data_IF_776024387467
#
_entry.id   IF_776024387467
#
_cell.length_a   1.000
_cell.length_b   1.000
_cell.length_c   1.000
_cell.angle_alpha   90.00
_cell.angle_beta   90.00
_cell.angle_gamma   90.00
#
_symmetry.space_group_name_H-M   'P 1'
#
loop_
_entity.id
_entity.type
_entity.pdbx_description
1 polymer ?
#
# COMPACT_ATOMS: atom_id res chain seq x y z
N UNK A 1 -3.80 22.07 26.04
CA UNK A 1 -3.49 20.85 25.88
C UNK A 1 -4.24 20.05 26.73
N UNK A 2 -5.30 18.99 26.09
CA UNK A 2 -5.61 18.04 26.93
C UNK A 2 -6.53 16.99 26.13
N UNK A 3 -6.92 17.18 24.43
CA UNK A 3 -7.53 16.32 23.95
C UNK A 3 -7.47 15.22 23.50
N UNK A 4 -6.37 14.68 23.40
CA UNK A 4 -6.21 13.84 22.42
C UNK A 4 -6.44 12.44 23.38
N UNK A 5 -6.41 11.91 24.34
CA UNK A 5 -6.81 10.65 25.31
C UNK A 5 -8.69 10.67 24.43
N UNK A 6 -9.25 11.52 24.41
CA UNK A 6 -10.76 11.63 24.84
C UNK A 6 -10.91 11.42 23.27
N UNK A 7 -10.22 11.80 22.13
CA UNK A 7 -10.33 11.46 20.44
C UNK A 7 -9.78 10.49 20.32
N UNK A 8 -8.75 9.36 20.71
CA UNK A 8 -8.10 8.10 19.73
C UNK A 8 -9.70 7.27 20.72
N UNK A 9 -10.09 7.90 21.90
CA UNK A 9 -11.22 6.85 21.99
C UNK A 9 -12.58 6.62 21.61
N UNK A 10 -13.15 8.08 21.31
CA UNK A 10 -14.13 8.34 20.51
C UNK A 10 -13.61 7.44 19.37
N UNK A 11 -12.46 7.90 18.20
CA UNK A 11 -12.21 6.89 16.98
C UNK A 11 -12.27 5.33 17.39
N UNK A 12 -11.50 5.01 18.44
CA UNK A 12 -11.85 3.58 18.65
C UNK A 12 -12.86 2.74 18.90
N UNK A 13 -13.81 3.89 19.51
CA UNK A 13 -15.66 3.55 19.55
C UNK A 13 -16.36 3.33 18.45
N UNK A 14 -16.21 4.19 17.34
CA UNK A 14 -16.60 4.32 15.96
C UNK A 14 -15.78 2.56 15.38
N UNK A 15 -14.76 2.56 15.55
CA UNK A 15 -14.03 1.08 14.88
C UNK A 15 -14.55 -0.05 15.75
N UNK A 16 -14.94 -0.17 17.26
CA UNK A 16 -15.42 -0.96 17.96
C UNK A 16 -17.45 -1.72 17.48
N UNK A 17 -18.02 -0.56 17.34
CA UNK A 17 -19.31 -0.25 16.53
C UNK A 17 -19.02 -0.88 15.01
N UNK A 18 -18.38 -0.54 14.20
CA UNK A 18 -18.04 -1.07 12.58
C UNK A 18 -17.79 -2.18 11.95
N UNK A 19 -17.00 -2.65 13.03
CA UNK A 19 -16.02 -4.08 13.27
C UNK A 19 -16.56 -5.05 13.03
N UNK A 20 -18.03 -5.24 13.42
CA UNK A 20 -19.00 -6.73 13.01
C UNK A 20 -19.28 -6.50 12.12
N UNK A 21 -19.73 -5.36 11.48
CA UNK A 21 -20.02 -5.18 10.04
C UNK A 21 -19.19 -5.43 9.02
N UNK A 22 -17.77 -4.60 8.68
CA UNK A 22 -16.85 -4.82 8.12
C UNK A 22 -16.45 -6.91 8.22
N UNK A 23 -16.04 -7.14 9.11
CA UNK A 23 -16.12 -8.92 9.44
C UNK A 23 -16.87 -9.52 8.23
N UNK A 24 -18.24 -9.00 8.93
CA UNK A 24 -19.35 -9.98 7.75
C UNK A 24 -19.16 -9.22 6.55
N UNK A 25 -18.77 -8.15 5.77
CA UNK A 25 -18.59 -7.91 4.43
C UNK A 25 -17.13 -8.58 4.05
N UNK A 26 -16.65 -8.44 4.51
CA UNK A 26 -15.15 -9.65 4.25
C UNK A 26 -15.30 -11.30 4.92
N UNK A 27 -16.48 -11.57 5.31
CA UNK A 27 -16.87 -13.12 5.27
C UNK A 27 -15.98 -13.67 6.41
N UNK A 28 -15.66 -12.71 7.06
CA UNK A 28 -15.46 -13.19 8.72
C UNK A 28 -14.09 -13.67 8.80
N UNK A 29 -12.47 -12.54 8.73
CA UNK A 29 -11.58 -12.98 9.00
C UNK A 29 -11.15 -12.96 10.32
N UNK A 30 -10.45 -14.18 10.56
CA UNK A 30 -9.66 -14.21 11.86
C UNK A 30 -8.58 -13.26 12.14
N UNK A 31 -8.88 -12.11 12.40
CA UNK A 31 -8.12 -11.19 12.48
C UNK A 31 -8.39 -10.54 13.61
N UNK A 32 -7.24 -9.41 13.99
CA UNK A 32 -8.01 -8.66 15.60
C UNK A 32 -8.55 -7.59 15.43
N UNK A 33 -9.45 -6.78 16.39
CA UNK A 33 -10.29 -5.43 16.41
C UNK A 33 -8.92 -4.81 15.69
N UNK A 34 -9.26 -3.62 15.00
CA UNK A 34 -8.28 -2.57 14.75
C UNK A 34 -7.65 -1.57 15.93
N UNK A 35 -6.92 -1.04 15.82
CA UNK A 35 -6.73 0.14 17.15
C UNK A 35 -6.34 1.33 16.52
N UNK A 36 -6.53 2.19 17.44
CA UNK A 36 -6.07 3.50 17.26
C UNK A 36 -4.82 3.64 17.94
N UNK A 37 -4.12 4.53 17.06
CA UNK A 37 -2.40 5.16 17.74
C UNK A 37 -1.98 5.76 16.66
N UNK A 38 -0.72 5.91 17.55
CA UNK A 38 0.36 6.50 16.43
C UNK A 38 0.54 5.60 15.39
N UNK A 39 1.00 5.77 14.26
CA UNK A 39 1.91 5.02 13.20
C UNK A 39 3.05 5.40 13.06
N UNK A 40 4.00 4.69 13.13
CA UNK A 40 5.69 4.77 12.94
C UNK A 40 6.12 5.19 11.47
N UNK A 41 5.95 6.84 11.93
CA UNK A 41 6.32 7.32 9.69
C UNK A 41 7.88 6.84 10.26
N UNK A 42 8.80 6.02 9.61
CA UNK A 42 9.62 5.96 9.19
C UNK A 42 10.67 6.89 8.23
N UNK A 43 9.57 7.63 7.82
CA UNK A 43 10.43 8.95 7.02
C UNK A 43 10.66 10.41 7.86
N UNK A 44 10.18 10.56 9.12
CA UNK A 44 10.04 10.72 10.10
C UNK A 44 11.50 11.54 10.86
N UNK A 45 12.49 11.59 10.91
CA UNK A 45 13.94 12.05 11.75
C UNK A 45 12.65 13.18 12.76
N UNK A 46 12.98 12.70 13.93
CA UNK A 46 12.95 14.09 14.86
C UNK A 46 13.31 14.99 15.13
N UNK A 47 13.95 15.81 14.20
CA UNK A 47 14.31 17.29 13.86
C UNK A 47 13.57 17.73 12.59
N UNK A 48 12.42 18.50 12.39
CA UNK A 48 11.82 19.82 12.17
C UNK A 48 11.58 20.03 10.79
N UNK A 49 10.45 20.21 9.83
CA UNK A 49 10.27 20.64 9.24
C UNK A 49 10.05 19.98 7.80
N UNK A 50 8.80 19.35 7.96
CA UNK A 50 7.87 18.86 6.77
C UNK A 50 6.65 19.00 7.32
N UNK A 51 6.49 20.14 6.69
CA UNK A 51 4.81 20.99 6.38
C UNK A 51 3.72 19.89 6.80
N UNK A 52 3.52 18.91 5.91
CA UNK A 52 2.58 17.86 5.33
C UNK A 52 1.94 17.46 6.26
N UNK A 53 1.76 17.89 7.07
CA UNK A 53 0.65 16.58 7.75
C UNK A 53 -0.57 15.93 7.24
N UNK A 54 -0.91 15.96 6.11
CA UNK A 54 -1.80 15.31 5.19
C UNK A 54 -0.93 14.31 4.28
N UNK A 55 0.18 14.03 3.98
CA UNK A 55 0.55 12.96 3.22
C UNK A 55 1.75 11.86 4.66
N UNK A 56 0.94 11.84 5.87
CA UNK A 56 1.04 10.71 6.71
C UNK A 56 0.71 9.41 5.98
N UNK A 57 0.88 8.02 6.46
CA UNK A 57 0.58 6.85 6.70
C UNK A 57 -0.84 6.97 7.15
N UNK A 58 -2.02 6.45 6.68
CA UNK A 58 -3.08 6.13 7.43
C UNK A 58 -3.60 5.45 7.95
N UNK A 59 -2.74 3.79 7.61
CA UNK A 59 -3.13 2.39 7.72
C UNK A 59 -1.74 2.37 8.02
N UNK A 60 -1.89 1.44 9.49
CA UNK A 60 -0.24 0.64 9.58
C UNK A 60 -0.32 -1.00 9.61
N UNK A 61 -0.15 -1.54 9.14
CA UNK A 61 -0.23 -3.28 9.12
C UNK A 61 0.93 -3.76 9.96
N UNK A 62 0.78 -4.05 10.95
CA UNK A 62 1.94 -5.04 11.73
C UNK A 62 1.52 -6.40 13.01
N UNK A 63 2.29 -7.55 12.39
CA UNK A 63 1.76 -8.64 13.01
C UNK A 63 0.18 -8.56 13.04
N UNK A 64 -0.07 -8.61 12.00
CA UNK A 64 -1.71 -8.73 11.87
C UNK A 64 -1.89 -7.74 12.25
N UNK A 65 -2.24 -6.90 13.27
CA UNK A 65 -2.43 -5.98 13.44
C UNK A 65 -2.96 -4.52 13.15
N UNK A 66 -4.26 -3.99 12.57
CA UNK A 66 -3.88 -3.02 12.22
C UNK A 66 -4.47 -1.91 12.76
N UNK A 67 -3.64 -0.65 12.73
CA UNK A 67 -3.41 0.74 13.18
C UNK A 67 -3.80 2.04 12.21
N UNK A 68 -5.25 2.26 13.29
CA UNK A 68 -5.29 3.58 12.01
C UNK A 68 -4.58 4.93 13.18
N UNK A 69 -3.96 5.81 11.61
CA UNK A 69 -3.47 7.04 12.17
C UNK A 69 -4.78 8.49 12.38
N UNK A 70 -4.91 8.68 13.69
CA UNK A 70 -5.64 9.65 14.22
C UNK A 70 -5.23 11.36 13.37
N UNK A 71 -4.20 10.93 13.29
CA UNK A 71 -3.36 12.73 12.12
C UNK A 71 -4.00 12.77 11.36
N UNK A 72 -4.25 11.54 10.26
CA UNK A 72 -4.43 11.52 9.04
C UNK A 72 -6.13 11.42 8.71
N UNK A 73 -6.75 11.03 9.53
CA UNK A 73 -8.01 11.03 9.78
C UNK A 73 -8.44 12.43 9.77
N UNK A 74 -7.81 13.38 10.67
CA UNK A 74 -7.66 14.26 10.56
C UNK A 74 -7.22 15.61 9.61
N UNK A 75 -6.62 15.02 8.92
CA UNK A 75 -5.99 15.78 7.48
C UNK A 75 -7.31 15.80 5.71
N UNK A 76 -8.12 14.84 6.04
CA UNK A 76 -9.25 14.76 5.25
C UNK A 76 -10.55 15.04 6.11
N UNK A 77 -10.34 15.70 7.27
CA UNK A 77 -11.77 16.30 7.68
C UNK A 77 -12.54 16.89 7.06
N UNK A 78 -13.80 17.07 6.60
CA UNK A 78 -14.50 18.00 5.85
C UNK A 78 -14.64 17.41 4.36
N UNK A 79 -13.30 16.81 4.05
CA UNK A 79 -13.34 16.29 2.65
C UNK A 79 -14.27 14.87 2.29
N UNK A 80 -14.62 14.26 3.58
CA UNK A 80 -15.14 12.93 3.48
C UNK A 80 -15.58 12.24 5.41
N UNK A 81 -16.51 11.83 5.03
CA UNK A 81 -16.92 11.77 7.16
C UNK A 81 -15.74 10.39 7.40
N UNK A 82 -15.65 10.61 8.85
CA UNK A 82 -14.90 9.81 9.56
C UNK A 82 -14.81 8.39 9.23
N UNK A 83 -16.30 8.07 9.36
CA UNK A 83 -16.66 6.45 9.29
C UNK A 83 -16.60 6.00 8.15
N UNK A 84 -16.90 6.61 7.09
CA UNK A 84 -16.40 6.06 5.73
C UNK A 84 -14.97 6.34 5.18
N UNK A 85 -14.10 6.92 5.65
CA UNK A 85 -12.50 7.19 5.66
C UNK A 85 -12.16 6.10 6.84
N UNK A 86 -12.73 5.44 7.64
CA UNK A 86 -12.09 4.99 8.75
C UNK A 86 -12.21 3.23 7.45
N UNK A 87 -13.79 2.90 7.47
CA UNK A 87 -14.24 2.12 6.60
C UNK A 87 -13.40 1.81 5.59
N UNK A 88 -12.90 2.83 4.35
CA UNK A 88 -12.38 3.03 3.27
C UNK A 88 -10.73 2.12 3.97
N UNK A 89 -9.97 2.49 5.01
CA UNK A 89 -9.01 2.27 5.10
C UNK A 89 -9.00 0.80 5.92
N UNK A 90 -10.02 0.52 6.73
CA UNK A 90 -10.36 -1.21 6.75
C UNK A 90 -10.56 -1.93 5.73
N UNK A 91 -11.35 -1.88 4.77
CA UNK A 91 -11.53 -2.46 3.89
C UNK A 91 -10.53 -2.93 2.73
N UNK A 92 -9.44 -1.73 2.42
CA UNK A 92 -8.12 -1.72 2.10
C UNK A 92 -7.06 -3.17 3.01
N UNK A 93 -6.85 -2.78 4.40
CA UNK A 93 -6.22 -3.68 4.84
C UNK A 93 -6.93 -5.02 5.00
N UNK A 94 -8.32 -5.10 5.58
CA UNK A 94 -8.70 -6.26 5.34
C UNK A 94 -8.41 -7.09 4.49
N UNK A 95 -8.85 -6.58 2.90
CA UNK A 95 -7.93 -7.56 1.70
C UNK A 95 -7.10 -7.62 1.01
N UNK A 96 -5.79 -7.26 2.06
CA UNK A 96 -4.60 -7.81 2.42
C UNK A 96 -4.65 -9.02 3.07
N UNK A 97 -5.37 -8.93 3.88
CA UNK A 97 -5.72 -10.59 4.95
C UNK A 97 -6.62 -11.34 4.29
N UNK A 98 -7.22 -10.94 3.17
CA UNK A 98 -8.25 -12.28 2.68
C UNK A 98 -7.64 -12.24 1.07
N UNK A 99 -7.30 -11.25 0.49
CA UNK A 99 -7.11 -11.58 -0.80
C UNK A 99 -5.72 -11.56 -1.58
N UNK A 100 -4.85 -10.05 -1.46
CA UNK A 100 -3.31 -9.55 -1.92
C UNK A 100 -2.68 -10.65 -0.49
N UNK A 101 -1.17 -10.75 -1.12
CA UNK A 101 -0.39 -11.93 -0.70
C UNK A 101 -0.14 -11.38 1.38
N UNK A 102 -1.29 -12.80 1.16
CA UNK A 102 -1.17 -13.56 2.35
C UNK A 102 0.06 -14.09 2.54
N UNK A 103 0.67 -14.69 2.17
CA UNK A 103 2.04 -15.14 2.41
C UNK A 103 3.38 -14.74 2.25
N UNK A 104 4.14 -14.62 2.94
CA UNK A 104 5.42 -14.11 2.70
C UNK A 104 6.17 -14.87 1.27
N UNK A 105 6.02 -15.70 0.88
CA UNK A 105 6.50 -16.40 -0.53
C UNK A 105 5.86 -15.91 -1.55
N UNK A 106 4.80 -15.23 -1.95
CA UNK A 106 4.33 -14.24 -2.87
C UNK A 106 5.06 -13.06 -2.62
N UNK A 107 5.03 -12.46 -1.52
CA UNK A 107 5.40 -11.09 -1.63
C UNK A 107 7.32 -11.43 -1.94
N UNK A 108 8.00 -12.08 -1.63
CA UNK A 108 9.22 -12.13 -2.11
C UNK A 108 9.41 -12.40 -3.62
N UNK A 109 8.40 -13.29 -4.24
CA UNK A 109 8.09 -13.71 -5.65
C UNK A 109 8.13 -12.21 -6.23
N UNK A 110 6.74 -11.67 -5.92
CA UNK A 110 6.63 -10.14 -6.02
C UNK A 110 7.88 -9.43 -6.06
N UNK A 111 8.28 -9.28 -5.32
CA UNK A 111 9.69 -8.43 -4.82
C UNK A 111 10.50 -8.56 -5.87
N UNK A 112 10.80 -9.47 -6.07
CA UNK A 112 12.29 -10.57 -6.77
C UNK A 112 11.86 -9.91 -8.44
N UNK A 113 10.56 -9.82 -8.88
CA UNK A 113 10.05 -10.03 -10.36
C UNK A 113 10.32 -8.33 -10.55
N UNK A 114 10.20 -7.74 -9.59
CA UNK A 114 10.19 -6.25 -9.84
C UNK A 114 11.48 -5.66 -9.69
N UNK A 115 12.76 -6.36 -8.93
CA UNK A 115 13.98 -6.75 -8.87
C UNK A 115 14.46 -6.55 -9.75
N UNK A 116 14.26 -7.76 -11.06
CA UNK A 116 15.00 -8.02 -12.04
C UNK A 116 14.63 -6.79 -12.89
N UNK A 117 13.64 -5.94 -12.97
CA UNK A 117 12.81 -4.68 -13.72
C UNK A 117 14.17 -3.16 -13.04
N UNK A 118 13.85 -3.19 -11.96
CA UNK A 118 14.08 -1.96 -11.50
C UNK A 118 15.78 -1.69 -11.36
N UNK A 119 16.07 -2.47 -10.44
CA UNK A 119 17.94 -3.02 -10.53
C UNK A 119 18.46 -2.82 -9.07
N UNK A 120 17.64 -1.96 -8.26
CA UNK A 120 17.49 -1.67 -6.86
C UNK A 120 16.75 -2.38 -5.72
N UNK A 121 17.00 -2.33 -4.67
CA UNK A 121 15.98 -2.90 -3.44
C UNK A 121 14.95 -1.77 -3.22
N UNK A 122 15.27 -0.78 -2.67
CA UNK A 122 14.24 0.17 -2.75
C UNK A 122 13.30 0.83 -4.00
N UNK A 123 13.51 0.71 -5.14
CA UNK A 123 12.63 0.48 -5.70
C UNK A 123 11.89 -0.28 -6.32
N UNK A 124 12.87 -1.35 -5.93
CA UNK A 124 11.51 -2.64 -6.15
C UNK A 124 10.45 -3.01 -5.05
N UNK A 125 10.93 -2.46 -4.27
CA UNK A 125 9.98 -2.32 -2.81
C UNK A 125 8.81 -1.65 -2.87
N UNK A 126 9.47 -0.16 -3.60
CA UNK A 126 8.41 0.98 -3.88
C UNK A 126 7.29 0.34 -5.15
N UNK A 127 7.95 0.15 -6.07
CA UNK A 127 6.85 -0.78 -7.13
C UNK A 127 6.35 -1.88 -7.17
N UNK A 128 6.90 -2.85 -5.65
CA UNK A 128 5.70 -4.27 -5.58
C UNK A 128 4.53 -3.68 -4.18
N UNK A 129 4.87 -2.42 -3.95
CA UNK A 129 3.93 -1.80 -2.64
C UNK A 129 2.63 -1.20 -3.30
N UNK A 130 2.90 -0.50 -4.93
CA UNK A 130 1.92 0.17 -5.40
C UNK A 130 1.25 -0.82 -6.35
N UNK A 131 1.95 -2.16 -7.03
CA UNK A 131 1.25 -3.27 -7.33
C UNK A 131 0.33 -4.23 -6.30
N UNK A 132 0.73 -4.41 -5.41
CA UNK A 132 -0.21 -5.13 -4.20
C UNK A 132 -1.32 -4.11 -3.62
N UNK A 133 -0.80 -2.95 -3.26
CA UNK A 133 -2.45 -1.67 -3.73
C UNK A 133 -3.57 -1.92 -4.10
N UNK A 134 -2.95 -2.01 -5.77
CA UNK A 134 -3.63 -2.04 -7.09
C UNK A 134 -4.25 -3.32 -7.06
N UNK A 135 -4.16 -4.32 -6.42
CA UNK A 135 -4.81 -5.91 -6.26
C UNK A 135 -5.73 -5.65 -5.78
N UNK A 136 -5.54 -5.14 -3.78
CA UNK A 136 -6.55 -4.90 -3.08
C UNK A 136 -7.35 -4.03 -3.08
N UNK A 137 -7.27 -2.92 -3.58
CA UNK A 137 -8.06 -1.96 -4.03
C UNK A 137 -8.78 -2.19 -5.13
N UNK A 138 -8.75 -2.88 -6.07
CA UNK A 138 -9.28 -3.32 -7.27
C UNK A 138 -9.71 -4.65 -6.55
N UNK A 139 -9.89 -6.03 -5.95
CA UNK A 139 -10.52 -6.56 -5.69
C UNK A 139 -11.85 -6.44 -4.41
N UNK A 140 -11.36 -5.03 -3.86
CA UNK A 140 -12.13 -4.88 -2.99
C UNK A 140 -13.70 -4.51 -3.64
N UNK A 141 -13.28 -3.04 -4.33
CA UNK A 141 -13.95 -2.39 -5.21
C UNK A 141 -14.58 -3.56 -6.46
N UNK A 142 -14.50 -4.09 -6.89
CA UNK A 142 -15.10 -5.14 -7.50
C UNK A 142 -15.95 -6.33 -6.56
N UNK A 143 -15.70 -6.63 -5.53
CA UNK A 143 -16.29 -7.63 -4.68
C UNK A 143 -17.36 -7.08 -3.32
N UNK A 144 -17.31 -5.98 -3.09
CA UNK A 144 -17.86 -5.45 -1.83
C UNK A 144 -17.74 -3.77 -2.07
N UNK A 145 -19.10 -3.20 -1.53
CA UNK A 145 -19.62 -1.80 -1.32
C UNK A 145 -18.75 -1.33 -0.38
N UNK A 146 -17.57 -0.53 -1.08
CA UNK A 146 -16.62 0.31 -0.56
C UNK A 146 -16.35 1.39 -0.26
N UNK A 147 -15.89 1.91 0.61
CA UNK A 147 -15.62 3.93 0.44
C UNK A 147 -14.43 4.24 -0.26
N UNK A 148 -13.28 2.89 -0.75
CA UNK A 148 -12.07 3.05 -1.44
C UNK A 148 -12.03 4.02 -2.27
N UNK A 149 -12.92 4.11 -3.36
CA UNK A 149 -13.32 5.06 -4.54
C UNK A 149 -13.03 6.92 -4.09
N UNK A 150 -13.89 6.65 -2.61
CA UNK A 150 -13.70 8.32 -2.30
C UNK A 150 -12.71 8.41 -1.83
N UNK A 151 -12.49 7.64 -0.89
CA UNK A 151 -10.89 8.04 -0.45
C UNK A 151 -9.81 8.19 -1.67
N UNK A 152 -9.71 7.70 -2.57
CA UNK A 152 -8.65 7.78 -3.63
C UNK A 152 -8.78 9.02 -4.05
N UNK A 153 -10.56 9.88 -4.48
CA UNK A 153 -10.84 11.05 -4.50
C UNK A 153 -10.12 12.02 -4.20
N UNK A 154 -9.92 12.07 -2.50
CA UNK A 154 -9.84 13.06 -1.81
C UNK A 154 -8.15 13.25 -1.15
N UNK A 155 -7.54 12.12 -1.64
CA UNK A 155 -5.98 11.81 -1.42
C UNK A 155 -5.62 13.08 -2.26
N UNK A 156 -4.74 13.51 -1.74
CA UNK A 156 -3.61 14.31 -2.59
C UNK A 156 -2.88 13.36 -3.50
N UNK A 157 -2.38 13.64 -4.78
CA UNK A 157 -1.98 12.76 -5.61
C UNK A 157 -0.29 13.98 -5.70
N UNK A 158 0.88 12.82 -5.87
CA UNK A 158 1.83 13.14 -6.69
C UNK A 158 2.19 12.31 -7.87
N UNK A 159 3.13 12.58 -8.53
CA UNK A 159 2.99 12.33 -10.40
C UNK A 159 2.52 10.70 -10.43
N UNK A 160 3.12 9.98 -9.62
CA UNK A 160 2.63 8.62 -9.01
C UNK A 160 1.38 7.92 -8.86
N UNK A 161 1.03 8.53 -7.74
CA UNK A 161 -0.69 8.48 -7.30
C UNK A 161 -1.32 9.20 -8.16
N UNK A 162 -1.44 10.09 -9.33
CA UNK A 162 -1.95 10.50 -10.55
C UNK A 162 -2.21 9.44 -11.27
N UNK A 163 -1.07 8.36 -11.40
CA UNK A 163 -1.20 8.31 -12.58
C UNK A 163 -1.90 6.49 -12.04
N UNK A 164 -1.42 6.16 -10.67
CA UNK A 164 -1.99 4.94 -9.72
C UNK A 164 -3.96 5.31 -9.99
N UNK A 165 -4.20 6.56 -9.47
CA UNK A 165 -5.86 7.26 -9.50
C UNK A 165 -6.50 6.98 -10.98
N UNK A 166 -5.58 7.46 -12.13
CA UNK A 166 -6.39 7.22 -13.71
C UNK A 166 -6.32 5.75 -13.71
N UNK A 167 -4.87 5.27 -13.71
CA UNK A 167 -5.52 3.78 -13.48
C UNK A 167 -6.58 3.17 -13.25
N UNK A 168 -7.21 3.10 -11.46
CA UNK A 168 -8.06 2.98 -10.92
C UNK A 168 -9.31 3.38 -11.77
N UNK A 169 -9.92 4.65 -12.19
CA UNK A 169 -10.66 5.56 -12.70
C UNK A 169 -11.11 4.21 -13.55
N UNK A 170 -9.93 4.00 -14.81
CA UNK A 170 -10.04 3.54 -16.01
C UNK A 170 -10.34 1.56 -15.47
N UNK A 171 -9.84 1.18 -14.37
CA UNK A 171 -10.11 0.10 -14.16
C UNK A 171 -11.57 -0.92 -13.60
N UNK A 172 -11.89 0.49 -12.59
CA UNK A 172 -13.12 0.13 -11.69
C UNK A 172 -14.12 1.14 -12.91
N UNK A 173 -14.21 1.38 -13.93
CA UNK A 173 -15.10 2.68 -14.49
C UNK A 173 -15.59 3.36 -13.14
N UNK A 174 -15.24 4.39 -12.14
CA UNK A 174 -15.60 4.83 -11.51
C UNK A 174 -15.05 6.68 -11.65
N UNK A 175 -16.09 7.29 -11.57
CA UNK A 175 -14.89 8.93 -11.81
C UNK A 175 -14.25 9.57 -10.18
N UNK A 176 -13.33 9.33 -10.26
CA UNK A 176 -11.83 10.03 -9.44
C UNK A 176 -11.71 11.23 -9.20
N UNK A 177 -12.01 12.16 -10.15
CA UNK A 177 -12.10 13.45 -10.20
C UNK A 177 -10.69 13.84 -11.13
N UNK A 178 -10.19 12.66 -11.92
CA UNK A 178 -8.70 12.83 -12.49
C UNK A 178 -9.44 12.85 -13.91
N UNK A 179 -8.89 14.80 -14.10
CA UNK A 179 -9.25 15.23 -15.94
C UNK A 179 -8.57 13.91 -16.70
N UNK A 180 -8.89 13.61 -18.01
CA UNK A 180 -8.54 13.11 -19.53
C UNK A 180 -7.45 13.56 -19.33
N UNK A 181 -6.89 14.82 -19.83
CA UNK A 181 -5.71 15.36 -20.24
C UNK A 181 -5.89 16.79 -18.93
N UNK A 182 -4.05 16.57 -18.81
CA UNK A 182 -3.30 16.91 -17.75
C UNK A 182 -2.88 18.56 -17.89
N UNK A 183 -3.50 19.89 -17.06
CA UNK A 183 -3.22 20.94 -17.25
C UNK A 183 -1.26 21.52 -17.23
N UNK A 184 -0.63 20.57 -17.53
CA UNK A 184 0.24 20.92 -17.25
C UNK A 184 1.47 19.85 -18.02
N UNK A 185 0.55 19.75 -19.37
CA UNK A 185 0.91 18.91 -20.69
C UNK A 185 1.82 17.99 -20.34
N UNK A 186 2.00 16.86 -19.10
CA UNK A 186 2.26 15.70 -18.86
C UNK A 186 1.00 14.62 -19.37
N UNK A 187 1.44 13.97 -20.38
CA UNK A 187 -0.09 12.78 -20.95
C UNK A 187 0.73 11.56 -20.68
N UNK A 188 -0.25 11.38 -19.23
CA UNK A 188 0.34 9.52 -18.78
C UNK A 188 -0.56 8.66 -19.05
N UNK A 189 -1.36 9.07 -20.70
CA UNK A 189 -2.40 8.34 -21.19
C UNK A 189 -1.79 6.95 -21.40
N UNK A 190 -0.55 6.90 -22.09
CA UNK A 190 0.08 6.06 -22.63
C UNK A 190 0.31 4.58 -21.30
N UNK A 191 0.48 5.10 -20.38
CA UNK A 191 1.12 4.49 -19.35
C UNK A 191 -0.08 3.75 -18.82
N UNK A 192 -0.93 5.06 -18.40
CA UNK A 192 -2.24 4.10 -18.37
C UNK A 192 -2.96 3.23 -18.91
N UNK A 193 -2.75 3.53 -19.86
CA UNK A 193 -3.02 2.50 -21.17
C UNK A 193 -2.71 0.94 -21.15
N UNK A 194 -1.11 1.25 -20.82
CA UNK A 194 -0.71 -0.24 -20.73
C UNK A 194 -0.64 -0.97 -19.35
N UNK A 195 -1.05 -0.15 -18.08
CA UNK A 195 -1.14 -0.54 -17.18
C UNK A 195 -2.47 -1.24 -17.17
N UNK A 196 -3.54 -0.41 -17.60
CA UNK A 196 -4.99 -1.12 -17.44
C UNK A 196 -5.31 -2.93 -18.34
N UNK A 197 -4.11 -2.73 -18.64
CA UNK A 197 -4.08 -3.89 -20.08
C UNK A 197 -3.64 -5.26 -18.43
N UNK A 198 -3.52 -4.89 -17.47
CA UNK A 198 -2.39 -6.43 -17.02
C UNK A 198 -4.02 -6.58 -16.10
N UNK A 199 -4.20 -7.82 -15.89
CA UNK A 199 -4.79 -9.05 -15.18
C UNK A 199 -4.55 -9.05 -14.00
N UNK A 200 -4.96 -7.72 -12.84
CA UNK A 200 -4.94 -7.49 -11.50
C UNK A 200 -5.59 -8.78 -10.76
N UNK A 201 -6.30 -9.37 -10.73
CA UNK A 201 -7.16 -10.59 -10.04
C UNK A 201 -6.62 -11.84 -10.63
N UNK A 202 -5.74 -11.96 -11.67
CA UNK A 202 -5.47 -13.60 -11.93
C UNK A 202 -4.24 -14.02 -11.08
N UNK A 203 -4.35 -14.31 -10.11
CA UNK A 203 -2.97 -14.67 -9.22
C UNK A 203 -1.81 -15.74 -10.14
N UNK A 204 -2.34 -16.36 -10.61
CA UNK A 204 -1.81 -17.40 -11.47
C UNK A 204 -0.06 -16.60 -12.70
N UNK A 205 -1.04 -15.27 -13.46
CA UNK A 205 -0.07 -14.23 -13.56
C UNK A 205 0.41 -13.39 -13.37
N UNK A 206 0.63 -13.40 -11.81
CA UNK A 206 1.05 -12.14 -10.62
C UNK A 206 2.44 -11.77 -11.22
N UNK A 207 3.51 -12.94 -11.26
CA UNK A 207 4.76 -12.58 -11.90
C UNK A 207 5.01 -12.22 -13.06
N UNK A 208 4.38 -12.62 -14.30
CA UNK A 208 4.34 -11.87 -15.18
C UNK A 208 3.76 -10.06 -15.23
N UNK A 209 2.43 -9.90 -14.68
CA UNK A 209 1.81 -8.50 -14.36
C UNK A 209 2.87 -7.76 -13.72
N UNK A 210 3.47 -8.17 -12.59
CA UNK A 210 4.18 -6.76 -11.42
C UNK A 210 5.59 -6.95 -12.78
N UNK A 211 6.03 -7.79 -13.18
CA UNK A 211 7.25 -6.99 -14.41
C UNK A 211 6.40 -6.33 -15.44
N UNK A 212 5.21 -6.65 -16.14
CA UNK A 212 4.93 -5.26 -16.69
C UNK A 212 4.41 -4.06 -16.32
N UNK A 213 4.22 -4.05 -15.14
CA UNK A 213 3.47 -2.86 -13.76
C UNK A 213 4.84 -2.52 -14.21
N UNK A 214 5.89 -2.61 -12.81
CA UNK A 214 6.96 -1.99 -13.06
C UNK A 214 7.65 -1.25 -14.30
N UNK A 215 7.68 -2.65 -15.23
CA UNK A 215 8.18 -1.90 -16.40
C UNK A 215 8.06 -0.26 -17.31
N UNK A 216 6.02 -0.03 -17.16
CA UNK A 216 5.28 0.81 -17.17
C UNK A 216 5.60 1.89 -15.98
N UNK A 217 5.91 1.55 -14.76
CA UNK A 217 5.71 3.64 -13.66
C UNK A 217 7.37 3.11 -13.53
N UNK A 218 8.54 2.54 -13.76
CA UNK A 218 9.56 2.63 -14.17
C UNK A 218 10.29 4.26 -14.25
N UNK A 219 10.14 4.68 -15.42
CA UNK A 219 10.01 6.10 -15.48
C UNK A 219 9.83 6.97 -14.30
N UNK A 220 8.57 6.99 -14.05
CA UNK A 220 7.59 7.95 -13.02
C UNK A 220 8.29 7.80 -11.82
N UNK A 221 8.94 6.34 -11.47
CA UNK A 221 9.71 6.49 -10.33
C UNK A 221 10.74 7.04 -9.83
N UNK A 222 11.75 6.74 -11.04
CA UNK A 222 12.88 7.24 -11.08
C UNK A 222 13.00 8.71 -10.84
N UNK A 223 12.04 9.25 -12.19
CA UNK A 223 12.27 10.83 -11.80
C UNK A 223 11.49 11.58 -10.42
N UNK A 224 10.83 10.66 -9.98
CA UNK A 224 10.23 10.74 -8.42
C UNK A 224 11.42 10.84 -7.70
N UNK A 225 12.07 9.79 -7.09
CA UNK A 225 13.88 9.65 -6.82
C UNK A 225 14.38 11.21 -6.84
N UNK A 226 14.65 11.33 -8.32
CA UNK A 226 15.44 12.25 -8.65
C UNK A 226 15.00 14.19 -7.69
N UNK A 227 13.62 14.06 -8.30
CA UNK A 227 13.38 14.90 -7.30
C UNK A 227 13.19 15.01 -5.79
N UNK A 228 12.90 14.21 -5.39
CA UNK A 228 13.13 13.50 -3.85
C UNK A 228 14.81 14.15 -3.57
N UNK A 229 15.92 13.21 -4.13
CA UNK A 229 17.53 13.51 -3.67
C UNK A 229 17.94 15.04 -3.99
N UNK A 230 16.94 15.79 -4.93
CA UNK A 230 17.56 17.47 -5.27
C UNK A 230 16.91 18.07 -4.25
N UNK A 231 15.96 17.50 -3.23
CA UNK A 231 14.92 18.67 -2.34
C UNK A 231 15.85 17.78 -1.32
N UNK A 232 16.62 16.93 -0.82
CA UNK A 232 16.87 16.49 0.13
C UNK A 232 16.29 16.01 1.41
N UNK A 233 15.12 15.44 0.57
CA UNK A 233 14.18 14.42 1.18
C UNK A 233 13.54 13.15 1.20
N UNK A 234 13.71 12.29 2.27
CA UNK A 234 13.46 10.79 1.89
C UNK A 234 11.97 10.90 1.45
N UNK A 235 11.18 10.40 0.19
CA UNK A 235 10.28 10.33 -0.32
C UNK A 235 9.10 10.09 0.15
N UNK A 236 8.01 10.23 -0.57
CA UNK A 236 6.46 9.97 -0.08
C UNK A 236 5.87 9.07 0.49
N UNK A 237 5.21 8.88 1.77
CA UNK A 237 5.39 7.83 2.15
C UNK A 237 3.93 7.15 1.64
N UNK A 238 3.27 6.10 0.93
CA UNK A 238 2.00 5.63 1.51
C UNK A 238 0.62 5.95 1.90
N UNK A 239 -0.08 6.41 1.70
CA UNK A 239 -1.14 6.98 3.04
C UNK A 239 -1.84 5.77 3.13
N UNK A 240 -1.94 4.44 2.58
CA UNK A 240 -2.66 2.84 2.76
C UNK A 240 -1.72 2.24 3.67
N UNK A 241 -0.20 2.40 3.73
CA UNK A 241 0.50 1.74 4.79
C UNK A 241 1.73 0.99 3.47
N UNK A 242 3.21 0.77 4.12
CA UNK A 242 3.88 0.34 3.13
C UNK A 242 4.11 -0.99 3.36
N UNK A 243 4.67 -1.93 2.63
CA UNK A 243 4.19 -3.62 2.96
C UNK A 243 5.40 -3.94 3.30
N UNK A 244 5.69 -4.11 4.22
CA UNK A 244 7.37 -4.48 4.46
C UNK A 244 7.47 -6.23 5.62
N UNK A 245 8.30 -6.18 5.66
CA UNK A 245 8.37 -7.98 6.25
C UNK A 245 7.90 -7.84 7.82
N UNK A 246 7.23 -6.95 8.48
CA UNK A 246 7.06 -6.67 9.73
C UNK A 246 4.82 -6.93 9.44
N UNK A 247 4.36 -7.23 8.16
CA UNK A 247 3.51 -7.61 8.34
C UNK A 247 2.72 -9.47 8.59
N UNK A 248 4.39 -9.80 8.63
CA UNK A 248 4.20 -11.29 8.64
C UNK A 248 4.62 -11.76 10.21
N UNK A 249 3.84 -12.89 10.56
CA UNK A 249 5.12 -13.55 11.80
C UNK A 249 6.10 -14.14 11.61
N UNK A 250 6.75 -14.77 12.78
CA UNK A 250 8.08 -14.94 12.36
C UNK A 250 7.92 -16.41 11.74
N UNK A 251 6.73 -17.36 11.94
CA UNK A 251 6.75 -18.64 10.95
C UNK A 251 5.97 -18.64 10.42
N UNK A 252 5.34 -17.31 9.58
CA UNK A 252 5.19 -17.15 8.03
C UNK A 252 6.60 -16.45 7.11
N UNK A 253 7.59 -15.92 7.88
CA UNK A 253 8.34 -15.56 7.27
C UNK A 253 9.46 -16.86 6.78
N UNK A 254 9.76 -17.57 8.02
CA UNK A 254 10.31 -19.09 8.02
C UNK A 254 9.58 -19.66 6.80
N UNK A 255 8.28 -20.14 6.55
CA UNK A 255 7.87 -21.02 6.10
C UNK A 255 8.06 -20.39 4.78
N UNK A 256 7.64 -19.20 4.56
CA UNK A 256 8.04 -18.70 3.22
C UNK A 256 9.42 -18.52 2.50
N UNK A 257 10.06 -18.66 2.89
CA UNK A 257 11.54 -18.25 2.63
C UNK A 257 11.68 -20.23 2.37
N UNK A 258 11.49 -20.83 3.30
CA UNK A 258 11.89 -22.52 2.70
C UNK A 258 10.60 -23.11 1.26
N UNK A 259 9.27 -22.14 1.35
CA UNK A 259 8.67 -22.42 0.01
C UNK A 259 9.35 -21.86 -1.08
N UNK A 260 9.55 -20.26 -1.06
CA UNK A 260 10.77 -19.92 -1.96
C UNK A 260 11.58 -20.46 -2.44
N UNK A 261 12.48 -20.74 -1.21
CA UNK A 261 13.72 -21.52 -2.07
C UNK A 261 13.18 -22.68 -2.79
N UNK A 262 12.43 -23.58 -2.06
CA UNK A 262 12.35 -25.12 -3.00
C UNK A 262 11.45 -24.42 -4.28
N UNK A 263 10.66 -23.34 -4.90
CA UNK A 263 10.28 -22.91 -6.05
C UNK A 263 11.64 -22.43 -6.74
N UNK A 264 12.44 -21.85 -6.26
CA UNK A 264 13.45 -20.60 -7.13
C UNK A 264 14.46 -21.70 -7.52
N UNK A 265 14.82 -22.43 -8.38
CA UNK A 265 15.55 -23.19 -8.91
C UNK A 265 16.98 -22.82 -8.55
N UNK A 266 17.65 -21.45 -8.71
CA UNK A 266 18.28 -20.58 -8.46
C UNK A 266 19.17 -20.27 -7.47
N UNK A 267 20.01 -21.15 -6.73
CA UNK A 267 20.75 -20.46 -5.54
C UNK A 267 21.24 -19.05 -5.43
N UNK A 268 21.82 -18.73 -6.67
CA UNK A 268 22.20 -17.07 -6.95
C UNK A 268 21.14 -16.19 -6.59
N UNK A 269 19.83 -16.79 -7.10
CA UNK A 269 18.76 -15.88 -7.10
C UNK A 269 18.17 -15.48 -5.93
N UNK A 270 17.65 -16.54 -5.06
CA UNK A 270 17.16 -17.21 -3.27
C UNK A 270 18.20 -16.18 -3.06
N UNK A 271 19.56 -16.88 -3.04
CA UNK A 271 20.78 -15.55 -1.99
C UNK A 271 20.57 -14.04 -2.21
N UNK A 272 20.31 -13.62 -3.57
CA UNK A 272 20.70 -12.59 -3.81
C UNK A 272 19.39 -11.58 -3.48
N UNK A 273 17.95 -12.06 -3.31
CA UNK A 273 16.89 -11.65 -2.49
C UNK A 273 17.40 -11.93 -1.39
N UNK A 274 17.38 -12.40 -0.59
CA UNK A 274 17.43 -12.76 1.05
C UNK A 274 18.34 -12.02 1.38
N UNK A 275 19.67 -11.62 0.40
CA UNK A 275 20.67 -10.40 1.36
C UNK A 275 19.93 -9.04 1.33
N UNK A 276 19.00 -8.78 0.59
CA UNK A 276 18.62 -7.48 0.72
C UNK A 276 17.41 -7.32 2.08
N UNK A 277 17.02 -8.56 2.46
CA UNK A 277 16.43 -8.44 3.74
C UNK A 277 17.22 -9.14 5.00
N UNK A 278 18.57 -9.10 4.78
CA UNK A 278 19.57 -9.56 5.72
C UNK A 278 19.20 -8.79 6.66
N UNK A 279 19.37 -7.41 7.16
CA UNK A 279 18.94 -6.38 8.39
C UNK A 279 17.57 -6.72 8.84
N UNK A 280 16.49 -6.66 7.58
CA UNK A 280 15.51 -6.87 9.03
C UNK A 280 14.97 -8.45 9.32
N UNK A 281 15.97 -9.49 8.68
CA UNK A 281 15.51 -10.98 9.39
C UNK A 281 16.55 -10.52 10.99
N UNK A 282 17.63 -10.17 10.74
CA UNK A 282 18.43 -10.25 11.80
C UNK A 282 17.74 -9.50 13.11
N UNK A 283 16.96 -8.10 12.38
CA UNK A 283 16.08 -7.56 13.56
C UNK A 283 15.39 -8.85 14.45
N UNK A 284 14.68 -9.57 13.26
CA UNK A 284 13.81 -10.72 14.01
C UNK A 284 13.82 -11.73 14.01
N UNK A 285 14.90 -12.28 14.66
CA UNK A 285 15.68 -13.46 15.20
C UNK A 285 16.69 -14.25 14.23
#
# INVERSE_FOLDING_TARGET
>A
MTEKPIEEERLQAIIEEMWPRLKRKHLFPEIPVPKVGKVTDLSIEEDGKDDSTERRVGLEMKEKQMTINPSFLSSLKGKMTEEGLIEALLDHGITHYTFCPWDFQTHLMLYAEAKKVMGDKESAKQATNYFIDVIADTHCVKKRATEIPELHRNLKKGNVEEVIASLYQRIWGIDLGIPSSNKEGKDHSEIVRRLARIPYLDRSRWSESIRKFTRSLKPLLLLAQQEQEARGGKGDSNPQGEHDMNHYSYEEIDEGLREYAQKTMGLSEFREVVEDFSTELKELG
#
